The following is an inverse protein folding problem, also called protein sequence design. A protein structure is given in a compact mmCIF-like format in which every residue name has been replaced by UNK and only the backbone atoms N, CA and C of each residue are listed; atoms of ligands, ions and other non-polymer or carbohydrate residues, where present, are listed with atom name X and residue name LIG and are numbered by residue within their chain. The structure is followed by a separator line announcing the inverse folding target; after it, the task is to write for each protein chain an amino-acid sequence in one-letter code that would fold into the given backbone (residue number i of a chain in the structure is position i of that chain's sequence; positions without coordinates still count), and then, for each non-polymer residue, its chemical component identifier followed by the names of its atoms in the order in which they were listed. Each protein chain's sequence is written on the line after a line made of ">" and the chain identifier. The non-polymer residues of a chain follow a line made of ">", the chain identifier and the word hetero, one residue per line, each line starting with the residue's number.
data_IF_627661384246
#
_entry.id   IF_627661384246
#
_cell.length_a   1.000
_cell.length_b   1.000
_cell.length_c   1.000
_cell.angle_alpha   90.00
_cell.angle_beta   90.00
_cell.angle_gamma   90.00
#
_symmetry.space_group_name_H-M   'P 1'
#
loop_
_entity.id
_entity.type
_entity.pdbx_description
1 polymer ?
#
# COMPACT_ATOMS: atom_id res chain seq x y z
N UNK A 1 18.20 11.79 -47.06
CA UNK A 1 17.44 11.39 -46.23
C UNK A 1 18.04 11.10 -44.44
N UNK A 2 18.07 11.97 -43.82
CA UNK A 2 18.32 11.35 -42.04
C UNK A 2 17.67 10.74 -41.61
N UNK A 3 17.49 9.11 -41.86
CA UNK A 3 16.26 8.41 -40.84
C UNK A 3 16.45 9.08 -39.99
N UNK A 4 15.37 9.31 -38.97
CA UNK A 4 14.78 9.84 -37.90
C UNK A 4 15.14 8.82 -36.91
N UNK A 5 15.66 9.05 -36.29
CA UNK A 5 15.91 8.01 -34.98
C UNK A 5 14.76 8.10 -34.19
N UNK A 6 14.31 6.91 -33.97
CA UNK A 6 12.90 6.41 -33.38
C UNK A 6 13.25 6.92 -32.07
N UNK A 7 12.55 8.13 -31.86
CA UNK A 7 12.11 8.54 -30.39
C UNK A 7 11.75 7.21 -29.15
N UNK A 8 12.13 6.61 -28.49
CA UNK A 8 12.41 5.41 -27.56
C UNK A 8 11.12 6.11 -26.67
N UNK A 9 9.88 5.72 -26.91
CA UNK A 9 8.76 6.10 -25.65
C UNK A 9 9.37 5.39 -24.78
N UNK A 10 9.43 5.82 -23.70
CA UNK A 10 9.59 5.31 -22.18
C UNK A 10 8.67 4.69 -22.08
N UNK A 11 8.16 3.06 -21.69
CA UNK A 11 7.43 2.37 -21.46
C UNK A 11 7.16 2.79 -19.75
N UNK A 12 6.08 2.54 -19.04
CA UNK A 12 6.47 2.59 -17.64
C UNK A 12 6.54 1.26 -17.03
N UNK A 13 6.57 0.31 -17.43
CA UNK A 13 6.69 -0.61 -16.89
C UNK A 13 8.56 -1.50 -16.86
N UNK A 14 9.30 -1.12 -15.74
CA UNK A 14 9.94 -1.98 -15.56
C UNK A 14 10.33 -3.20 -16.53
N UNK A 15 9.26 -4.52 -16.45
CA UNK A 15 9.97 -5.29 -17.26
C UNK A 15 9.66 -5.42 -18.59
N UNK A 16 8.17 -4.75 -18.88
CA UNK A 16 8.24 -4.05 -20.09
C UNK A 16 9.37 -3.33 -20.90
N UNK A 17 9.87 -2.19 -20.29
CA UNK A 17 11.11 -1.63 -20.51
C UNK A 17 12.79 -2.77 -20.61
N UNK A 18 12.85 -3.74 -19.51
CA UNK A 18 13.51 -4.63 -19.84
C UNK A 18 13.25 -5.73 -21.03
N UNK A 19 12.41 -5.86 -21.19
CA UNK A 19 11.97 -6.65 -22.50
C UNK A 19 12.39 -5.97 -24.01
N UNK A 20 11.74 -4.96 -23.58
CA UNK A 20 11.92 -4.05 -24.98
C UNK A 20 13.40 -3.79 -24.95
N UNK A 21 14.10 -3.65 -24.11
CA UNK A 21 15.48 -3.46 -24.29
C UNK A 21 16.09 -4.50 -24.97
N UNK A 22 15.89 -5.49 -24.53
CA UNK A 22 16.27 -6.96 -24.61
C UNK A 22 15.77 -7.39 -26.59
N UNK A 23 14.37 -6.93 -27.12
CA UNK A 23 13.87 -7.15 -28.44
C UNK A 23 14.99 -5.97 -29.56
N UNK A 24 15.31 -5.04 -29.04
CA UNK A 24 16.08 -4.04 -29.47
C UNK A 24 17.38 -4.29 -30.31
N UNK A 25 18.18 -5.57 -29.49
CA UNK A 25 19.32 -6.42 -30.02
C UNK A 25 19.09 -6.97 -31.14
N UNK A 26 19.96 -6.68 -32.37
CA UNK A 26 19.58 -7.56 -33.61
C UNK A 26 20.46 -9.16 -33.24
N UNK A 27 19.81 -9.66 -32.29
CA UNK A 27 19.90 -11.26 -31.79
C UNK A 27 18.55 -11.36 -31.73
N UNK A 28 18.73 -12.94 -32.54
CA UNK A 28 17.75 -14.19 -32.68
C UNK A 28 17.50 -14.93 -31.85
N UNK A 29 18.47 -14.39 -30.13
CA UNK A 29 17.98 -15.08 -28.95
C UNK A 29 17.17 -13.80 -28.02
N UNK A 30 16.47 -13.66 -27.95
CA UNK A 30 15.33 -12.91 -26.79
C UNK A 30 16.02 -13.55 -25.61
N UNK A 31 16.23 -12.50 -24.74
CA UNK A 31 16.57 -12.49 -23.57
C UNK A 31 15.84 -12.88 -22.90
N UNK A 32 15.37 -14.15 -22.42
CA UNK A 32 14.38 -15.13 -21.37
C UNK A 32 14.68 -14.68 -19.92
N UNK A 33 13.65 -13.75 -19.62
CA UNK A 33 13.83 -12.79 -18.07
C UNK A 33 12.97 -13.97 -17.25
N UNK A 34 13.38 -14.33 -16.26
CA UNK A 34 12.74 -15.13 -15.05
C UNK A 34 12.23 -13.93 -14.05
N UNK A 35 11.16 -14.66 -14.15
CA UNK A 35 10.02 -14.07 -12.70
C UNK A 35 9.86 -15.14 -11.91
N UNK A 36 10.07 -14.57 -10.31
CA UNK A 36 10.17 -15.98 -9.83
C UNK A 36 10.16 -14.79 -8.32
N UNK A 37 9.02 -15.08 -7.08
CA UNK A 37 9.47 -14.72 -6.17
C UNK A 37 9.12 -13.04 -5.89
N UNK A 38 8.18 -12.25 -7.16
CA UNK A 38 8.12 -10.91 -7.16
C UNK A 38 9.14 -10.11 -7.34
N UNK A 39 10.23 -11.13 -8.06
CA UNK A 39 11.06 -10.19 -8.57
C UNK A 39 11.71 -10.76 -10.06
N UNK A 40 12.97 -10.18 -10.91
CA UNK A 40 13.12 -10.50 -11.68
C UNK A 40 15.07 -11.33 -11.97
N UNK A 41 15.27 -12.19 -12.13
CA UNK A 41 16.56 -12.52 -12.54
C UNK A 41 16.84 -12.60 -13.69
N UNK A 42 18.25 -12.32 -13.48
CA UNK A 42 19.20 -12.55 -15.37
C UNK A 42 20.58 -12.97 -14.71
N UNK A 43 21.34 -13.52 -16.33
CA UNK A 43 21.81 -13.69 -15.74
C UNK A 43 23.27 -12.76 -16.41
N UNK A 44 24.69 -13.01 -15.78
CA UNK A 44 25.39 -11.60 -16.21
C UNK A 44 25.69 -12.03 -18.27
N UNK A 45 25.06 -12.60 -18.73
CA UNK A 45 25.15 -12.50 -20.44
C UNK A 45 23.92 -11.53 -20.66
N UNK A 46 22.59 -11.92 -19.90
CA UNK A 46 21.80 -11.17 -20.27
C UNK A 46 21.92 -9.79 -19.79
N UNK A 47 22.59 -9.60 -18.82
CA UNK A 47 22.47 -8.11 -18.17
C UNK A 47 23.70 -7.54 -19.82
N UNK A 48 24.93 -8.26 -19.84
CA UNK A 48 25.82 -7.72 -21.03
C UNK A 48 25.24 -7.25 -22.07
N UNK A 49 24.07 -8.13 -22.43
CA UNK A 49 23.13 -7.82 -23.54
C UNK A 49 22.26 -6.20 -23.00
N UNK A 50 21.37 -6.65 -22.21
CA UNK A 50 20.84 -5.56 -21.27
C UNK A 50 21.44 -3.92 -21.63
N UNK A 51 22.94 -3.94 -20.93
CA UNK A 51 23.50 -3.03 -21.02
C UNK A 51 24.03 -2.49 -21.86
N UNK A 52 24.78 -3.46 -23.36
CA UNK A 52 25.40 -3.75 -24.52
C UNK A 52 26.82 -2.87 -23.85
N UNK A 53 27.01 -4.00 -23.18
CA UNK A 53 28.44 -4.01 -22.61
C UNK A 53 29.70 -5.92 -22.56
N UNK A 54 30.32 -5.64 -22.32
CA UNK A 54 30.53 -7.38 -22.61
C UNK A 54 30.63 -8.00 -20.83
N UNK A 55 30.61 -8.96 -21.39
CA UNK A 55 29.92 -9.94 -19.89
C UNK A 55 31.26 -9.98 -18.81
N UNK A 56 32.55 -9.27 -19.47
CA UNK A 56 33.58 -9.68 -18.10
C UNK A 56 33.42 -7.88 -17.38
N UNK A 57 32.84 -6.73 -17.90
CA UNK A 57 32.64 -5.46 -17.29
C UNK A 57 31.34 -5.60 -16.76
N UNK A 58 30.40 -6.68 -16.84
CA UNK A 58 29.08 -6.85 -15.80
C UNK A 58 29.86 -7.25 -14.62
N UNK A 59 30.81 -8.50 -15.02
CA UNK A 59 31.20 -9.04 -13.75
C UNK A 59 32.79 -8.61 -12.90
N UNK A 60 33.03 -7.65 -13.34
CA UNK A 60 33.81 -6.20 -13.15
C UNK A 60 32.57 -5.49 -11.74
N UNK A 61 31.60 -4.99 -12.32
CA UNK A 61 30.66 -4.16 -11.16
C UNK A 61 30.19 -4.87 -10.16
N UNK A 62 29.47 -6.30 -11.10
CA UNK A 62 28.98 -6.94 -9.69
C UNK A 62 30.40 -7.15 -8.38
N UNK A 63 31.64 -7.58 -9.05
CA UNK A 63 32.44 -7.98 -7.57
C UNK A 63 32.83 -6.47 -7.06
N UNK A 64 32.50 -5.21 -7.77
CA UNK A 64 32.65 -4.17 -6.88
C UNK A 64 31.54 -3.56 -5.96
N UNK A 65 30.47 -3.92 -6.46
CA UNK A 65 29.13 -3.74 -5.74
C UNK A 65 29.36 -4.78 -4.14
N UNK A 66 29.81 -5.82 -4.71
CA UNK A 66 29.83 -6.81 -3.15
C UNK A 66 31.21 -6.45 -2.57
N UNK A 67 32.51 -5.72 -3.12
CA UNK A 67 33.56 -5.32 -2.07
C UNK A 67 33.00 -3.80 -1.37
N UNK A 68 32.65 -3.35 -2.48
CA UNK A 68 31.79 -1.71 -1.56
C UNK A 68 30.61 -2.02 -0.36
N UNK A 69 30.02 -3.30 0.01
CA UNK A 69 29.18 -3.62 0.46
C UNK A 69 27.69 -3.36 -0.03
N UNK A 70 27.87 -2.80 -1.07
CA UNK A 70 26.18 -1.77 -1.37
C UNK A 70 25.15 -3.37 -1.20
N UNK A 71 25.48 -4.19 -1.86
CA UNK A 71 24.77 -5.51 -1.38
C UNK A 71 24.88 -6.69 -1.31
N UNK A 72 24.31 -7.74 -0.63
CA UNK A 72 24.90 -8.55 0.14
C UNK A 72 24.45 -10.25 -1.40
N UNK A 73 25.90 -10.89 -1.01
CA UNK A 73 26.00 -12.11 -2.25
C UNK A 73 24.61 -13.07 -2.09
N UNK A 74 24.14 -13.25 -0.96
CA UNK A 74 23.19 -14.18 -0.35
C UNK A 74 21.45 -14.13 -0.96
N UNK A 75 21.22 -12.48 -0.75
CA UNK A 75 20.32 -11.85 -1.04
C UNK A 75 20.18 -11.86 -2.50
N UNK A 76 20.60 -11.57 -3.21
CA UNK A 76 21.01 -10.79 -5.04
C UNK A 76 21.39 -12.07 -5.81
N UNK A 77 22.14 -13.01 -5.14
CA UNK A 77 22.28 -14.14 -6.11
C UNK A 77 21.01 -15.59 -5.97
N UNK A 78 20.58 -16.21 -6.96
CA UNK A 78 20.27 -17.44 -6.93
C UNK A 78 20.21 -18.36 -7.87
N UNK A 79 20.24 -19.30 -7.75
CA UNK A 79 21.15 -20.49 -8.93
C UNK A 79 19.93 -21.37 -9.18
N UNK A 80 19.67 -21.10 -10.97
CA UNK A 80 18.59 -21.91 -11.33
C UNK A 80 19.11 -23.03 -12.40
N UNK A 81 18.47 -23.66 -13.20
CA UNK A 81 19.41 -24.91 -13.68
C UNK A 81 18.37 -24.21 -14.96
N UNK A 82 19.67 -24.61 -16.50
CA UNK A 82 18.55 -24.34 -17.45
C UNK A 82 19.20 -25.06 -18.68
N UNK A 83 18.37 -25.62 -19.34
CA UNK A 83 18.53 -26.75 -20.07
C UNK A 83 19.69 -26.09 -21.28
N UNK A 84 20.48 -26.54 -21.55
CA UNK A 84 21.49 -25.62 -22.99
C UNK A 84 21.13 -26.44 -24.64
N UNK A 85 21.41 -25.84 -25.29
CA UNK A 85 21.28 -26.30 -26.54
C UNK A 85 21.45 -27.69 -26.93
N UNK A 86 22.23 -28.14 -26.18
CA UNK A 86 23.15 -29.81 -26.18
C UNK A 86 22.54 -30.50 -25.42
N UNK A 87 20.90 -29.91 -24.82
CA UNK A 87 20.05 -30.69 -23.86
C UNK A 87 20.50 -31.09 -22.45
N UNK A 88 21.86 -30.64 -21.72
CA UNK A 88 22.26 -31.12 -20.82
C UNK A 88 21.87 -29.47 -19.77
N UNK A 89 21.43 -29.85 -18.65
CA UNK A 89 21.30 -29.21 -17.53
C UNK A 89 22.57 -28.28 -17.00
N UNK A 90 22.61 -27.14 -16.75
CA UNK A 90 23.37 -26.29 -16.08
C UNK A 90 22.78 -25.64 -14.84
N UNK A 91 23.71 -25.61 -13.89
CA UNK A 91 23.40 -24.41 -12.98
C UNK A 91 23.90 -23.12 -12.78
N UNK A 92 22.88 -22.63 -13.28
CA UNK A 92 23.74 -20.74 -13.25
C UNK A 92 23.02 -20.02 -12.79
N UNK A 93 23.90 -19.39 -12.25
CA UNK A 93 24.03 -17.92 -11.37
C UNK A 93 22.94 -16.86 -12.13
N UNK A 94 21.63 -16.37 -11.28
CA UNK A 94 21.35 -15.25 -11.84
C UNK A 94 21.35 -13.98 -10.55
N UNK A 95 21.24 -13.05 -11.27
CA UNK A 95 21.22 -11.94 -10.43
C UNK A 95 19.57 -11.63 -9.79
N UNK A 96 19.46 -10.55 -8.92
CA UNK A 96 18.09 -10.22 -8.60
C UNK A 96 18.18 -8.56 -9.33
N UNK A 97 16.55 -8.16 -9.50
CA UNK A 97 16.45 -6.78 -9.86
C UNK A 97 17.14 -5.70 -9.27
N UNK A 98 17.68 -5.60 -8.00
CA UNK A 98 18.33 -5.17 -7.23
C UNK A 98 19.71 -4.65 -7.85
N UNK A 99 20.59 -6.06 -8.47
CA UNK A 99 21.74 -6.05 -8.49
C UNK A 99 21.72 -5.81 -10.12
N UNK A 100 20.50 -5.77 -11.01
CA UNK A 100 20.50 -5.75 -12.09
C UNK A 100 20.62 -3.78 -12.22
N UNK A 101 19.53 -3.15 -11.48
CA UNK A 101 19.78 -1.84 -10.75
C UNK A 101 21.33 -1.45 -10.60
N UNK A 102 21.85 -1.71 -9.70
CA UNK A 102 22.82 -1.41 -9.16
C UNK A 102 24.31 -1.71 -10.56
N UNK A 103 24.26 -2.43 -11.16
CA UNK A 103 25.06 -2.59 -12.34
C UNK A 103 24.76 -2.09 -13.18
N UNK A 104 23.58 -1.42 -13.32
CA UNK A 104 23.40 -0.32 -14.82
C UNK A 104 23.73 1.44 -14.10
N UNK A 105 23.98 1.31 -13.03
CA UNK A 105 24.26 2.99 -12.50
C UNK A 105 25.58 2.93 -12.51
N UNK A 106 26.85 1.78 -12.26
CA UNK A 106 27.83 1.33 -12.66
C UNK A 106 28.37 1.82 -14.20
N UNK A 107 27.65 0.99 -15.23
CA UNK A 107 28.33 0.94 -16.42
C UNK A 107 28.03 1.98 -17.16
N UNK A 108 28.78 1.95 -18.29
CA UNK A 108 28.94 3.21 -19.02
C UNK A 108 28.72 2.99 -20.69
N UNK A 109 27.35 2.49 -20.55
CA UNK A 109 27.24 2.28 -21.90
C UNK A 109 25.88 3.71 -22.55
N UNK A 110 25.33 3.64 -23.57
CA UNK A 110 24.04 4.29 -24.22
C UNK A 110 23.00 4.04 -23.41
N UNK A 111 23.10 2.56 -23.76
CA UNK A 111 21.51 1.50 -22.77
C UNK A 111 21.10 2.10 -21.52
N UNK A 112 22.56 2.22 -20.59
CA UNK A 112 22.94 2.14 -19.29
C UNK A 112 22.64 3.64 -19.05
N UNK A 113 22.70 5.15 -19.67
CA UNK A 113 22.60 6.04 -19.73
C UNK A 113 20.66 6.03 -19.72
N UNK A 114 20.65 5.18 -20.85
CA UNK A 114 18.80 5.60 -21.04
C UNK A 114 17.70 4.71 -19.16
N UNK A 115 18.71 3.77 -19.21
CA UNK A 115 18.22 2.78 -17.89
C UNK A 115 18.38 4.23 -17.14
N UNK A 116 19.34 4.73 -16.43
CA UNK A 116 19.33 6.03 -15.47
C UNK A 116 18.08 6.78 -15.87
N UNK A 117 17.95 7.05 -17.19
CA UNK A 117 17.04 8.40 -17.45
C UNK A 117 15.85 7.86 -16.72
N UNK A 118 14.98 6.39 -17.12
CA UNK A 118 13.83 5.93 -16.70
C UNK A 118 13.82 5.66 -15.52
N UNK A 119 14.95 4.95 -14.37
CA UNK A 119 14.31 5.07 -13.45
C UNK A 119 14.89 6.69 -12.53
N UNK A 120 15.62 7.58 -13.41
CA UNK A 120 15.38 9.30 -12.38
C UNK A 120 13.89 9.31 -12.83
N UNK A 121 13.01 8.96 -13.26
CA UNK A 121 11.89 9.79 -13.87
C UNK A 121 11.08 9.01 -12.56
N UNK A 122 11.30 7.41 -12.55
CA UNK A 122 10.20 6.38 -11.69
C UNK A 122 10.29 7.45 -10.09
N UNK A 123 12.03 7.48 -9.41
CA UNK A 123 12.26 8.03 -8.39
C UNK A 123 11.35 9.53 -8.32
N UNK A 124 11.84 10.49 -9.08
CA UNK A 124 10.88 11.83 -9.10
C UNK A 124 9.65 11.77 -9.48
N UNK A 125 9.01 10.73 -10.05
CA UNK A 125 7.79 11.00 -9.61
C UNK A 125 7.11 10.65 -8.44
N UNK A 126 7.64 9.21 -8.07
CA UNK A 126 7.58 9.15 -6.41
C UNK A 126 7.54 9.98 -5.41
N UNK A 127 8.73 10.72 -5.20
CA UNK A 127 9.29 12.00 -4.83
C UNK A 127 8.45 12.88 -4.45
N UNK A 128 7.87 13.09 -5.83
CA UNK A 128 6.68 14.56 -5.96
C UNK A 128 5.38 13.86 -5.24
N UNK A 129 5.00 12.96 -6.26
CA UNK A 129 3.43 12.96 -6.04
C UNK A 129 3.48 11.67 -4.75
N UNK A 130 4.25 10.94 -4.32
CA UNK A 130 4.06 10.11 -3.57
C UNK A 130 3.19 8.75 -4.00
N UNK A 131 3.37 8.46 -5.46
CA UNK A 131 2.96 7.33 -6.21
C UNK A 131 3.72 7.35 -7.57
N UNK A 132 3.53 5.91 -8.51
CA UNK A 132 4.15 5.37 -9.56
C UNK A 132 3.24 4.48 -9.55
N UNK A 133 2.48 4.57 -10.97
CA UNK A 133 1.44 3.40 -11.22
C UNK A 133 1.44 3.41 -13.20
N UNK A 134 1.75 2.13 -13.31
CA UNK A 134 1.93 1.52 -14.77
C UNK A 134 -0.09 1.42 -15.11
N UNK A 135 -1.00 2.25 -15.66
CA UNK A 135 -1.89 2.48 -16.34
C UNK A 135 -2.31 1.28 -17.46
N UNK A 136 -1.18 1.14 -18.13
CA UNK A 136 -1.46 0.45 -19.20
C UNK A 136 -1.30 -1.53 -18.91
N UNK A 137 -0.44 -1.64 -18.19
CA UNK A 137 -0.02 -3.07 -17.56
C UNK A 137 -1.39 -2.72 -16.80
N UNK A 138 -2.09 -2.37 -15.68
CA UNK A 138 -3.19 -2.46 -15.03
C UNK A 138 -4.21 -2.42 -15.49
N UNK A 139 -4.49 -2.08 -16.65
CA UNK A 139 -5.62 -2.33 -17.66
C UNK A 139 -5.42 -3.09 -18.47
N UNK A 140 -4.26 -3.87 -18.74
CA UNK A 140 -4.50 -4.77 -19.93
C UNK A 140 -4.59 -6.43 -19.01
N UNK A 141 -4.44 -6.08 -17.54
CA UNK A 141 -4.37 -7.87 -17.31
C UNK A 141 -4.12 -8.54 -17.58
N UNK A 142 -2.32 -8.68 -17.25
CA UNK A 142 -1.73 -9.65 -17.65
C UNK A 142 -1.44 -10.57 -16.43
N UNK A 143 -1.03 -12.24 -16.56
CA UNK A 143 -1.03 -12.71 -15.12
C UNK A 143 -0.41 -12.21 -13.96
N UNK A 144 0.98 -11.18 -14.14
CA UNK A 144 1.28 -10.50 -13.22
C UNK A 144 0.83 -9.24 -12.71
N UNK A 145 -0.50 -8.70 -13.33
CA UNK A 145 -1.36 -7.85 -12.47
C UNK A 145 -2.27 -8.01 -11.68
N UNK A 146 -2.52 -9.05 -12.38
CA UNK A 146 -4.46 -9.51 -11.37
C UNK A 146 -4.30 -9.04 -10.39
N UNK A 147 -3.55 -10.02 -9.10
CA UNK A 147 -3.58 -9.38 -7.91
C UNK A 147 -3.25 -8.30 -7.33
N UNK A 148 -2.43 -7.36 -8.02
CA UNK A 148 -1.62 -5.94 -7.62
C UNK A 148 -3.01 -5.04 -8.02
N UNK A 149 -3.89 -5.27 -9.32
CA UNK A 149 -4.39 -4.47 -9.59
C UNK A 149 -5.54 -4.46 -7.92
N UNK A 150 -6.22 -5.50 -7.55
CA UNK A 150 -6.96 -5.81 -6.28
C UNK A 150 -6.49 -4.99 -5.43
N UNK A 151 -4.92 -5.55 -5.09
CA UNK A 151 -4.09 -4.50 -3.91
C UNK A 151 -4.12 -2.98 -4.03
N UNK A 152 -4.16 -2.30 -5.32
CA UNK A 152 -4.24 -1.01 -5.81
C UNK A 152 -5.36 -0.74 -5.33
N UNK A 153 -6.27 -1.07 -5.53
CA UNK A 153 -7.78 -1.49 -5.16
C UNK A 153 -8.20 -0.97 -3.89
N UNK A 154 -7.14 -1.67 -3.08
CA UNK A 154 -8.11 -2.00 -1.67
C UNK A 154 -6.89 -0.37 -1.18
N UNK A 155 -5.67 -0.74 -1.62
CA UNK A 155 -4.59 0.67 -0.89
C UNK A 155 -5.70 2.25 -1.39
N UNK A 156 -6.24 2.69 -2.37
CA UNK A 156 -7.14 3.42 -2.71
C UNK A 156 -8.50 3.28 -2.03
N UNK A 157 -9.18 2.56 -2.09
CA UNK A 157 -10.19 2.82 -0.88
C UNK A 157 -9.83 3.21 0.39
N UNK A 158 -8.57 2.66 1.42
CA UNK A 158 -8.20 2.85 2.75
C UNK A 158 -7.68 4.74 2.35
N UNK A 159 -7.13 4.90 1.95
CA UNK A 159 -6.65 6.20 1.42
C UNK A 159 -7.85 7.26 1.13
N UNK A 160 -9.20 6.80 0.66
CA UNK A 160 -9.87 7.41 0.30
C UNK A 160 -11.01 7.76 2.00
N UNK A 161 -11.05 6.25 2.01
CA UNK A 161 -11.83 5.94 3.91
C UNK A 161 -10.84 5.96 4.83
N UNK A 162 -9.59 6.53 4.68
CA UNK A 162 -9.21 7.62 5.67
C UNK A 162 -9.85 8.65 6.60
N UNK A 163 -10.04 8.71 7.81
CA UNK A 163 -11.08 9.54 8.42
C UNK A 163 -10.42 10.98 8.10
N UNK A 164 -9.40 11.73 7.93
CA UNK A 164 -9.14 13.03 8.09
C UNK A 164 -9.83 13.36 6.07
N UNK A 165 -9.47 12.25 5.31
CA UNK A 165 -9.99 12.54 4.34
C UNK A 165 -11.27 12.09 3.67
N UNK A 166 -11.89 11.58 4.04
CA UNK A 166 -13.69 11.20 4.38
C UNK A 166 -14.21 12.51 4.52
N UNK A 167 -13.99 13.15 6.28
CA UNK A 167 -13.89 14.32 6.60
C UNK A 167 -13.87 15.36 5.69
N UNK A 168 -13.02 15.54 5.34
CA UNK A 168 -12.99 16.80 4.12
C UNK A 168 -13.44 16.77 3.16
N UNK A 169 -13.90 15.12 2.16
CA UNK A 169 -14.70 15.30 1.56
C UNK A 169 -16.25 15.56 1.57
N UNK A 170 -16.59 14.83 2.68
CA UNK A 170 -18.04 14.84 3.03
C UNK A 170 -18.18 16.25 3.55
N UNK A 171 -17.48 17.19 4.11
CA UNK A 171 -17.77 18.45 4.13
C UNK A 171 -17.67 19.06 2.89
N UNK A 172 -16.63 19.04 1.74
CA UNK A 172 -17.34 19.49 0.74
C UNK A 172 -18.30 19.81 0.12
N UNK A 173 -18.73 18.15 -0.23
CA UNK A 173 -19.78 17.68 -0.79
C UNK A 173 -21.27 18.49 0.14
N UNK A 174 -21.50 18.38 1.07
CA UNK A 174 -22.56 19.18 2.22
C UNK A 174 -22.53 20.80 2.19
N UNK A 175 -21.39 21.11 2.04
CA UNK A 175 -21.09 22.51 1.74
C UNK A 175 -22.23 23.21 0.50
N UNK A 176 -22.60 22.03 -0.48
CA UNK A 176 -22.73 22.12 -1.29
C UNK A 176 -24.74 22.54 -0.95
N UNK A 177 -25.06 22.21 -0.04
CA UNK A 177 -26.42 22.16 0.30
C UNK A 177 -26.91 23.79 0.19
N UNK A 178 -28.50 23.61 0.30
CA UNK A 178 -28.92 24.60 0.04
C UNK A 178 -28.79 25.69 1.56
N UNK A 179 -28.92 25.12 2.35
CA UNK A 179 -29.48 25.38 4.15
C UNK A 179 -28.07 25.09 4.66
N UNK A 180 -27.00 24.65 4.33
CA UNK A 180 -25.98 24.28 4.89
C UNK A 180 -25.09 25.75 5.59
N UNK A 181 -25.24 26.00 6.72
CA UNK A 181 -24.18 26.55 8.04
C UNK A 181 -23.27 25.58 8.75
N UNK A 182 -22.08 25.65 8.42
CA UNK A 182 -20.99 25.17 9.34
C UNK A 182 -20.96 25.41 11.27
N UNK A 183 -21.96 26.33 11.47
CA UNK A 183 -21.36 26.93 12.82
C UNK A 183 -22.99 26.03 13.38
N UNK A 184 -23.51 25.40 12.50
CA UNK A 184 -25.51 25.47 12.93
C UNK A 184 -25.29 24.02 13.92
N UNK A 185 -25.82 23.84 14.60
CA UNK A 185 -25.92 22.22 15.91
C UNK A 185 -26.12 21.24 14.47
N UNK A 186 -26.64 21.61 13.92
CA UNK A 186 -27.39 20.76 13.03
C UNK A 186 -26.30 19.56 12.11
N UNK A 187 -25.19 20.80 11.57
CA UNK A 187 -24.94 20.35 10.54
C UNK A 187 -23.42 19.62 11.61
N UNK A 188 -23.23 20.02 12.99
CA UNK A 188 -22.38 19.53 13.28
C UNK A 188 -22.72 17.85 14.48
N UNK A 189 -24.01 17.60 14.47
CA UNK A 189 -24.94 16.54 14.48
C UNK A 189 -24.80 15.62 13.55
N UNK A 190 -24.99 16.13 12.35
CA UNK A 190 -25.15 15.60 10.86
C UNK A 190 -23.41 14.49 10.38
N UNK A 191 -22.40 15.47 11.01
CA UNK A 191 -21.39 14.61 10.36
C UNK A 191 -21.34 13.30 11.64
N UNK A 192 -21.66 13.39 12.59
CA UNK A 192 -21.54 12.31 13.94
C UNK A 192 -22.47 11.04 13.55
N UNK A 193 -23.39 11.82 13.11
CA UNK A 193 -24.17 10.28 12.14
C UNK A 193 -24.11 9.90 11.20
N UNK A 194 -23.52 10.43 10.23
CA UNK A 194 -22.64 9.67 8.98
C UNK A 194 -21.76 8.74 9.31
N UNK A 195 -20.51 9.19 10.47
CA UNK A 195 -19.95 8.31 10.63
C UNK A 195 -20.27 6.86 11.81
N UNK A 196 -21.05 7.09 12.22
CA UNK A 196 -22.08 6.09 13.19
C UNK A 196 -23.09 5.69 12.44
N UNK A 197 -23.82 5.95 11.71
CA UNK A 197 -24.22 4.95 10.65
C UNK A 197 -23.37 4.21 9.81
N UNK A 198 -22.81 4.20 9.17
CA UNK A 198 -21.76 3.88 8.64
C UNK A 198 -20.94 2.61 8.94
N UNK A 199 -20.51 2.78 10.66
CA UNK A 199 -20.10 1.73 11.20
C UNK A 199 -21.16 0.96 11.67
N UNK A 200 -21.97 1.50 12.41
CA UNK A 200 -23.41 0.66 12.22
C UNK A 200 -24.10 -0.59 11.13
N UNK A 201 -23.92 0.17 10.32
CA UNK A 201 -24.33 -0.48 8.87
C UNK A 201 -23.21 -1.80 8.86
N UNK A 202 -22.32 -1.71 8.95
CA UNK A 202 -21.03 -2.75 8.53
C UNK A 202 -20.93 -3.70 9.91
N UNK A 203 -21.32 -3.47 11.07
CA UNK A 203 -21.42 -4.02 12.47
C UNK A 203 -21.83 -4.28 13.38
N UNK A 204 -22.87 -3.62 13.72
CA UNK A 204 -24.36 -3.45 14.32
C UNK A 204 -24.18 -2.65 15.37
N UNK A 205 -22.76 -1.93 15.99
CA UNK A 205 -22.42 -0.87 16.79
C UNK A 205 -22.29 0.47 16.05
N UNK A 206 -22.28 1.25 17.15
CA UNK A 206 -22.00 2.80 16.92
C UNK A 206 -20.31 2.56 17.21
N UNK A 207 -19.26 3.51 16.47
CA UNK A 207 -17.94 3.62 17.24
C UNK A 207 -18.12 3.87 18.82
N UNK A 208 -18.86 3.93 19.28
CA UNK A 208 -18.54 3.87 20.96
C UNK A 208 -18.85 3.05 21.23
N UNK A 209 -20.18 2.12 20.93
CA UNK A 209 -20.78 0.67 21.48
C UNK A 209 -19.48 -0.11 21.28
N UNK A 210 -18.83 0.16 20.00
CA UNK A 210 -17.71 -0.52 19.80
C UNK A 210 -16.52 -0.98 19.87
N UNK A 211 -16.13 0.62 20.72
CA UNK A 211 -14.81 0.70 21.73
C UNK A 211 -15.51 0.00 22.80
N UNK A 212 -16.71 0.03 23.86
CA UNK A 212 -16.94 -0.87 24.51
C UNK A 212 -17.23 -1.97 24.99
N UNK A 213 -17.36 -2.61 23.60
CA UNK A 213 -17.30 -4.00 23.18
C UNK A 213 -16.03 -4.64 23.46
N UNK A 214 -15.04 -3.75 22.44
CA UNK A 214 -13.96 -4.41 22.21
C UNK A 214 -12.66 -4.17 23.04
N UNK A 215 -13.08 -3.22 23.71
CA UNK A 215 -11.83 -2.75 24.97
C UNK A 215 -11.62 -3.61 26.01
N UNK A 216 -10.35 -4.32 26.32
CA UNK A 216 -10.43 -5.10 27.06
C UNK A 216 -8.97 -5.88 27.44
N UNK A 217 -8.20 -5.02 28.52
CA UNK A 217 -6.99 -5.35 28.55
C UNK A 217 -6.62 -6.72 28.74
N UNK A 218 -7.55 -7.71 28.96
CA UNK A 218 -7.31 -8.86 29.32
C UNK A 218 -6.82 -9.92 27.72
N UNK A 219 -7.50 -9.19 26.74
CA UNK A 219 -7.00 -9.98 25.35
C UNK A 219 -5.97 -9.56 24.79
N UNK A 220 -5.43 -10.30 24.14
CA UNK A 220 -4.49 -9.62 23.08
C UNK A 220 -4.36 -8.47 22.46
N UNK A 221 -3.53 -7.27 22.32
CA UNK A 221 -3.25 -6.05 22.13
C UNK A 221 -4.73 -5.25 22.69
N UNK A 222 -4.91 -5.72 24.07
CA UNK A 222 -6.27 -5.07 24.36
C UNK A 222 -7.69 -5.36 23.49
N UNK A 223 -7.44 -5.73 22.53
CA UNK A 223 -8.77 -6.05 21.54
C UNK A 223 -8.34 -5.07 20.37
N UNK A 224 -7.17 -4.13 20.21
CA UNK A 224 -7.12 -3.77 19.09
C UNK A 224 -6.06 -4.45 17.80
N UNK A 225 -7.18 -4.30 16.80
CA UNK A 225 -6.29 -5.35 15.23
C UNK A 225 -5.03 -4.16 14.92
N UNK A 226 -5.19 -3.07 15.29
CA UNK A 226 -4.17 -2.13 14.47
C UNK A 226 -3.63 -0.57 15.30
N UNK A 227 -2.94 -0.38 15.10
CA UNK A 227 -2.34 0.93 16.31
C UNK A 227 -1.55 2.05 15.29
N UNK A 228 -1.46 3.04 15.86
CA UNK A 228 -0.29 4.01 15.28
C UNK A 228 1.45 3.19 14.88
N UNK A 229 1.73 2.91 15.75
CA UNK A 229 3.23 1.84 15.95
C UNK A 229 3.02 0.04 15.68
N UNK A 230 1.90 -0.34 15.00
CA UNK A 230 1.53 -1.73 14.88
C UNK A 230 2.94 -2.25 13.44
N UNK A 231 2.53 -3.67 13.97
CA UNK A 231 3.00 -4.87 14.88
C UNK A 231 3.55 -4.44 15.73
N UNK A 232 4.90 -4.01 15.92
CA UNK A 232 5.77 -3.95 17.46
C UNK A 232 6.03 -3.14 17.90
N UNK A 233 4.95 -2.16 17.77
CA UNK A 233 4.99 -0.74 18.45
C UNK A 233 4.77 -0.86 19.29
N UNK A 234 4.89 -0.15 20.85
CA UNK A 234 3.49 0.23 22.01
C UNK A 234 2.62 0.86 21.72
N UNK A 235 1.18 0.52 21.93
CA UNK A 235 -0.11 0.81 21.54
C UNK A 235 -0.21 1.84 22.87
N UNK A 236 -0.58 3.45 22.54
CA UNK A 236 -1.17 4.34 22.74
C UNK A 236 -2.34 5.10 23.52
N UNK A 237 -2.17 5.55 24.23
CA UNK A 237 -3.68 6.30 24.96
C UNK A 237 -4.16 7.07 23.67
N UNK A 238 -4.14 7.15 22.61
CA UNK A 238 -4.53 8.20 21.56
C UNK A 238 -5.37 6.59 20.68
N UNK A 239 -4.66 5.39 20.64
CA UNK A 239 -4.85 4.72 19.54
C UNK A 239 -6.33 3.77 20.14
N UNK A 240 -6.47 3.64 21.41
CA UNK A 240 -7.61 2.83 22.20
C UNK A 240 -8.81 3.88 22.23
N UNK A 241 -8.95 5.15 21.51
CA UNK A 241 -10.05 5.86 21.45
C UNK A 241 -10.44 6.18 20.32
N UNK A 242 -10.30 5.46 19.26
CA UNK A 242 -10.19 5.27 17.88
C UNK A 242 -10.93 3.78 17.60
N UNK A 243 -11.90 3.87 16.91
CA UNK A 243 -13.02 2.44 16.83
C UNK A 243 -12.79 1.53 15.78
N UNK A 244 -12.04 2.65 14.35
CA UNK A 244 -11.33 1.77 13.35
C UNK A 244 -10.21 0.62 14.01
N UNK A 245 -9.80 0.69 15.00
CA UNK A 245 -8.13 0.28 15.80
C UNK A 245 -8.68 -0.96 16.46
N UNK A 246 -10.33 -1.10 16.12
CA UNK A 246 -11.05 -2.47 16.84
C UNK A 246 -11.62 -3.39 16.14
N UNK A 247 -11.47 -2.91 14.87
CA UNK A 247 -12.13 -3.56 13.84
C UNK A 247 -11.40 -4.31 12.56
N UNK A 248 -12.05 -5.86 12.57
CA UNK A 248 -11.51 -6.84 12.04
C UNK A 248 -11.04 -6.33 10.49
N UNK A 249 -10.33 -7.36 9.58
CA UNK A 249 -10.05 -7.28 8.65
C UNK A 249 -10.87 -6.76 7.26
N UNK A 250 -12.04 -7.79 7.94
CA UNK A 250 -13.27 -7.78 6.94
C UNK A 250 -14.16 -6.76 7.35
N UNK A 251 -13.98 -6.44 8.41
CA UNK A 251 -15.16 -5.48 8.63
C UNK A 251 -14.48 -4.30 8.34
N UNK A 252 -13.14 -3.87 8.07
CA UNK A 252 -12.22 -2.59 7.90
C UNK A 252 -12.45 -2.56 5.93
N UNK A 253 -12.28 -3.57 5.33
CA UNK A 253 -12.40 -3.72 3.98
C UNK A 253 -13.86 -3.73 3.72
N UNK A 254 -14.60 -4.19 4.40
CA UNK A 254 -16.47 -3.73 4.46
C UNK A 254 -16.88 -1.95 4.05
N UNK A 255 -16.43 -1.53 5.69
CA UNK A 255 -16.17 -0.33 5.63
C UNK A 255 -15.32 0.69 4.90
N UNK A 256 -14.55 0.53 4.10
CA UNK A 256 -13.65 1.18 3.43
C UNK A 256 -14.40 1.02 2.28
N UNK A 257 -15.17 -0.37 1.48
CA UNK A 257 -16.04 -0.09 0.32
C UNK A 257 -17.51 0.56 0.37
N UNK A 258 -17.75 0.39 1.54
CA UNK A 258 -19.07 1.35 1.84
C UNK A 258 -19.00 2.71 1.63
N UNK A 259 -17.92 3.37 2.48
CA UNK A 259 -17.66 4.81 2.52
C UNK A 259 -17.13 5.25 1.00
N UNK A 260 -16.11 4.44 0.56
CA UNK A 260 -16.28 4.78 -1.06
C UNK A 260 -17.02 4.68 -2.15
N UNK A 261 -18.02 3.88 -2.12
CA UNK A 261 -19.03 4.05 -2.88
C UNK A 261 -20.37 5.31 -2.49
N UNK A 262 -20.31 5.53 -1.13
CA UNK A 262 -20.95 6.64 -1.03
C UNK A 262 -20.39 7.87 -1.42
N UNK A 263 -19.24 7.97 -0.88
CA UNK A 263 -18.52 9.45 -1.78
C UNK A 263 -18.91 9.01 -3.40
N UNK A 264 -18.78 8.18 -4.44
CA UNK A 264 -18.94 8.23 -5.75
C UNK A 264 -20.00 8.77 -5.86
N UNK A 265 -21.32 8.45 -4.61
CA UNK A 265 -22.78 8.70 -5.13
C UNK A 265 -22.61 9.99 -4.83
N UNK A 266 -22.14 10.41 -3.58
CA UNK A 266 -22.37 12.11 -3.24
C UNK A 266 -22.05 12.49 -4.30
N UNK A 267 -20.87 12.41 -5.03
CA UNK A 267 -19.76 13.52 -5.74
C UNK A 267 -20.72 13.58 -7.11
N UNK A 268 -21.40 12.54 -7.41
CA UNK A 268 -22.30 12.17 -8.68
C UNK A 268 -23.28 12.95 -8.44
N UNK A 269 -24.31 13.08 -7.17
CA UNK A 269 -25.34 14.14 -6.76
C UNK A 269 -24.66 15.51 -7.36
N UNK A 270 -23.78 15.92 -6.77
CA UNK A 270 -23.10 17.29 -6.00
C UNK A 270 -22.75 17.92 -8.47
N UNK A 271 -22.07 16.67 -9.08
CA UNK A 271 -21.95 17.26 -9.86
C UNK A 271 -23.35 17.33 -11.14
N UNK A 272 -24.30 16.89 -10.89
CA UNK A 272 -25.65 17.26 -11.60
C UNK A 272 -26.37 18.24 -11.08
N UNK A 273 -25.43 19.39 -10.12
CA UNK A 273 -26.26 20.30 -9.72
C UNK A 273 -27.63 20.13 -8.95
N UNK A 274 -27.91 18.85 -8.48
CA UNK A 274 -29.42 19.02 -7.78
C UNK A 274 -29.31 19.49 -6.67
N UNK A 275 -30.00 20.43 -6.19
CA UNK A 275 -30.43 21.76 -4.98
C UNK A 275 -30.82 20.65 -4.16
N UNK A 276 -29.63 20.02 -2.93
CA UNK A 276 -30.16 19.15 -1.63
C UNK A 276 -29.82 20.42 -0.48
N UNK A 277 -31.19 19.51 0.58
CA UNK A 277 -30.96 20.30 1.84
C UNK A 277 -30.20 19.18 2.49
N UNK A 278 -29.66 19.81 3.96
CA UNK A 278 -29.24 18.99 4.73
C UNK A 278 -30.05 17.42 5.55
N UNK A 279 -31.32 17.95 4.88
CA UNK A 279 -32.21 16.99 5.44
C UNK A 279 -32.02 15.93 4.41
N UNK A 280 -32.41 16.65 3.02
CA UNK A 280 -32.38 15.24 1.78
C UNK A 280 -30.65 15.04 1.81
N UNK A 281 -29.99 15.37 1.96
CA UNK A 281 -28.45 14.43 2.74
C UNK A 281 -28.70 13.57 3.39
N UNK A 282 -28.85 13.69 4.21
CA UNK A 282 -29.83 12.35 5.36
C UNK A 282 -30.55 11.46 5.13
N UNK A 283 -31.73 11.92 4.37
CA UNK A 283 -32.69 10.90 3.20
C UNK A 283 -31.86 9.83 2.46
N UNK A 284 -30.91 10.19 1.61
CA UNK A 284 -30.02 10.14 0.57
C UNK A 284 -28.95 8.91 1.68
N UNK A 285 -28.51 9.34 2.52
CA UNK A 285 -27.83 8.70 2.90
C UNK A 285 -28.43 6.95 3.61
N UNK A 286 -29.35 7.54 4.25
CA UNK A 286 -30.22 6.06 4.79
C UNK A 286 -30.56 5.31 3.71
N UNK A 287 -31.40 5.59 2.38
CA UNK A 287 -31.52 5.22 1.34
C UNK A 287 -30.70 4.34 0.83
N UNK A 288 -29.21 4.92 0.46
CA UNK A 288 -28.31 4.18 -0.02
C UNK A 288 -27.63 3.33 0.86
N UNK A 289 -27.80 2.71 2.37
CA UNK A 289 -27.18 2.47 3.10
C UNK A 289 -28.65 0.57 3.07
N UNK A 290 -29.51 1.51 3.02
CA UNK A 290 -30.69 0.43 2.65
C UNK A 290 -30.59 -0.15 1.56
N UNK A 291 -30.06 0.36 0.40
CA UNK A 291 -29.85 -0.29 -0.84
C UNK A 291 -29.01 -1.56 -1.06
N UNK A 292 -28.01 -1.63 -0.14
CA UNK A 292 -27.16 -2.62 0.55
C UNK A 292 -27.41 -3.68 1.29
N UNK A 293 -28.89 -3.77 1.84
CA UNK A 293 -29.58 -4.51 2.61
C UNK A 293 -28.74 -4.58 3.71
N UNK A 294 -28.21 -3.37 4.93
CA UNK A 294 -27.62 -2.77 5.42
C UNK A 294 -28.33 -2.74 6.41
N UNK A 295 -28.57 -2.51 8.09
CA UNK A 295 -29.06 -2.15 9.04
C UNK A 295 -28.80 -0.41 9.04
N UNK A 296 -30.11 -0.20 9.66
CA UNK A 296 -29.99 1.84 9.73
C UNK A 296 -30.23 2.00 11.65
N UNK A 297 -28.88 2.78 11.55
CA UNK A 297 -29.15 3.25 12.95
C UNK A 297 -29.94 4.58 13.12
N UNK A 298 -31.39 4.09 13.64
CA UNK A 298 -32.01 5.05 14.35
C UNK A 298 -32.13 6.07 15.54
N UNK A 299 -31.32 5.90 16.05
CA UNK A 299 -30.77 6.50 17.19
C UNK A 299 -29.69 7.01 17.46
N UNK A 300 -29.41 7.46 18.19
CA UNK A 300 -27.53 8.18 18.85
C UNK A 300 -26.69 7.07 19.31
N UNK A 301 -27.43 5.62 19.24
CA UNK A 301 -26.36 4.86 19.71
C UNK A 301 -26.77 4.91 21.56
N UNK A 302 -26.60 3.69 22.10
CA UNK A 302 -26.69 3.76 23.54
C UNK A 302 -25.49 3.79 24.08
N UNK A 303 -24.34 4.16 23.88
CA UNK A 303 -23.41 4.98 24.55
C UNK A 303 -22.55 5.67 23.82
N UNK A 304 -22.29 7.34 25.34
CA UNK A 304 -21.51 8.15 24.25
C UNK A 304 -20.10 7.84 24.29
N UNK A 305 -20.11 9.04 23.32
CA UNK A 305 -18.26 9.24 22.86
C UNK A 305 -17.81 9.21 24.62
N UNK A 306 -18.01 10.14 25.09
CA UNK A 306 -17.35 10.07 26.70
C UNK A 306 -17.01 8.85 27.60
N UNK A 307 -18.31 8.28 27.46
CA UNK A 307 -18.63 6.57 28.11
C UNK A 307 -17.54 5.66 27.55
N UNK A 308 -17.20 5.65 26.01
CA UNK A 308 -16.10 4.99 25.68
C UNK A 308 -14.90 5.31 25.42
N UNK A 309 -14.82 6.80 25.54
CA UNK A 309 -13.57 7.04 26.13
C UNK A 309 -13.26 6.55 27.80
N UNK A 310 -13.73 7.27 27.96
CA UNK A 310 -13.26 6.55 30.30
C UNK A 310 -13.14 4.83 30.27
N UNK A 311 -14.13 4.25 29.22
CA UNK A 311 -14.14 2.97 29.09
C UNK A 311 -12.76 2.45 28.74
N UNK A 312 -12.18 3.27 27.40
CA UNK A 312 -11.07 2.80 26.62
C UNK A 312 -10.05 3.05 27.85
N UNK A 313 -9.53 3.84 28.19
CA UNK A 313 -8.75 4.39 28.97
C UNK A 313 -8.31 3.90 30.15
N UNK A 314 -9.71 3.80 30.75
CA UNK A 314 -9.25 2.99 31.83
C UNK A 314 -8.76 1.56 31.72
N UNK A 315 -9.18 0.48 30.54
CA UNK A 315 -8.53 -0.55 30.01
C UNK A 315 -7.33 -0.38 29.73
N UNK A 316 -6.58 0.93 29.02
CA UNK A 316 -5.31 0.88 28.90
C UNK A 316 -4.88 1.04 29.99
N UNK A 317 -4.88 2.14 30.78
CA UNK A 317 -4.19 1.95 32.33
C UNK A 317 -4.01 0.66 33.00
N UNK A 318 -4.71 -0.46 33.04
CA UNK A 318 -4.43 -1.26 32.78
C UNK A 318 -3.55 -2.89 32.39
N UNK A 319 -3.82 -2.13 30.80
CA UNK A 319 -3.12 -3.06 29.88
C UNK A 319 -1.82 -2.64 29.85
N UNK A 320 -1.58 -1.48 30.49
CA UNK A 320 -0.16 -0.69 29.96
C UNK A 320 0.88 -1.47 30.59
N UNK A 321 0.43 -2.05 32.52
CA UNK A 321 1.63 -2.74 32.97
C UNK A 321 1.67 -3.62 32.31
N UNK A 322 0.67 -4.41 31.91
CA UNK A 322 1.03 -6.04 30.92
C UNK A 322 2.05 -5.53 30.15
N UNK A 323 1.78 -4.79 29.08
CA UNK A 323 2.68 -4.35 28.02
C UNK A 323 4.50 -3.79 28.38
N UNK A 324 3.91 -3.09 29.28
CA UNK A 324 5.54 -2.43 29.47
C UNK A 324 6.47 -3.30 30.37
N UNK A 325 5.70 -4.88 30.61
CA UNK A 325 6.62 -5.76 31.60
C UNK A 325 6.96 -6.71 29.82
N UNK A 326 6.29 -6.75 28.95
CA UNK A 326 6.31 -7.64 27.70
C UNK A 326 7.06 -6.64 26.97
N UNK A 327 7.31 -5.61 26.41
CA UNK A 327 7.67 -5.07 25.85
C UNK A 327 9.27 -5.18 25.76
N UNK A 328 10.05 -5.56 25.25
CA UNK A 328 11.64 -5.19 25.28
C UNK A 328 12.02 -4.33 24.18
N UNK A 329 12.51 -3.45 24.72
CA UNK A 329 13.38 -2.24 24.37
C UNK A 329 14.67 -2.74 23.10
N UNK A 330 14.69 -2.11 22.09
CA UNK A 330 15.93 -2.28 20.86
C UNK A 330 17.22 -2.44 21.61
N UNK A 331 17.58 -1.75 22.81
CA UNK A 331 18.47 -1.86 23.31
C UNK A 331 18.85 -3.81 24.09
N UNK A 332 17.27 -4.48 25.05
CA UNK A 332 17.62 -5.51 25.25
C UNK A 332 17.59 -6.72 23.72
N UNK A 333 16.84 -6.50 22.67
CA UNK A 333 16.76 -7.05 21.35
C UNK A 333 18.00 -7.54 20.94
N UNK A 334 18.98 -6.01 20.99
CA UNK A 334 20.36 -6.04 20.61
C UNK A 334 21.44 -7.29 21.50
N UNK A 335 21.05 -6.98 22.93
CA UNK A 335 21.95 -8.04 23.81
C UNK A 335 21.56 -9.03 23.31
N UNK A 336 20.25 -9.40 23.29
CA UNK A 336 20.18 -10.65 23.11
C UNK A 336 20.65 -11.11 21.52
N UNK A 337 20.93 -10.69 20.62
CA UNK A 337 21.47 -10.79 19.46
C UNK A 337 22.78 -11.02 19.52
N UNK A 338 23.47 -9.90 20.38
CA UNK A 338 25.30 -10.50 20.52
C UNK A 338 25.61 -11.87 21.41
N UNK A 339 24.34 -11.75 22.56
CA UNK A 339 24.40 -13.08 23.36
C UNK A 339 24.39 -14.63 22.39
N UNK A 340 23.81 -14.48 21.65
CA UNK A 340 23.07 -15.65 20.60
C UNK A 340 24.31 -15.99 19.41
N UNK A 341 25.12 -14.78 18.88
CA UNK A 341 26.24 -14.67 18.19
C UNK A 341 27.31 -15.07 19.08
N UNK A 342 27.54 -14.56 19.69
CA UNK A 342 28.87 -15.26 20.92
C UNK A 342 28.83 -16.70 21.21
N UNK A 343 27.40 -17.16 21.41
CA UNK A 343 26.93 -19.01 20.95
C UNK A 343 27.23 -19.64 20.51
N UNK A 344 27.48 -19.12 18.95
CA UNK A 344 27.60 -19.85 17.30
C UNK A 344 29.44 -19.42 17.49
#
# INVERSE_FOLDING_TARGET
>A
MKKKKDEITIRSSAAEYLTYVASVGDQQDGIEMRYEDENIWLTQKMMATLYDVGTNTINYHIKKIFEDSELQEDSVIRKFRITAADGKSYSTNHYSLEMIIAVGFKVNSERAVQFRKWINQIAKAYTIKGWVMDDERLKRGTYLTEKYFDEQLERIREIRASERKFYQKITDLYATAIDYDKNSATTKRFYATVQNKMHYAVHGHTAAELIVERADHTKEHMGLTTWADAPEGKIKKSDVTIAKNYLSQDEMKQLNRMVTAYLDFAENMTLRHIPLTMQDWEKRLNSFIEMFDYGILQDAGKVSAEIAKLHAETEFEKYRVIQDRLFMSDFDKYMLELEENAKK
#
